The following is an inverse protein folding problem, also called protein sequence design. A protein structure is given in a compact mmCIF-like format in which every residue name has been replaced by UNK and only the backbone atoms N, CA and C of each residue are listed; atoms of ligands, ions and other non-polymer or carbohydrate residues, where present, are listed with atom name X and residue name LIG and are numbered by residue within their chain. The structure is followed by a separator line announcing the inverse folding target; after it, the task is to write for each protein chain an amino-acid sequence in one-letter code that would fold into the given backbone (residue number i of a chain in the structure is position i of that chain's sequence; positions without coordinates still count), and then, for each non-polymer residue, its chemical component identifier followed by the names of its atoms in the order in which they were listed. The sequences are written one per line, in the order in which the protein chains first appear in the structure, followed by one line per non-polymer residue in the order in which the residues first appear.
data_IF_704273085266
#
_entry.id   IF_704273085266
#
_cell.length_a   1.000
_cell.length_b   1.000
_cell.length_c   1.000
_cell.angle_alpha   90.00
_cell.angle_beta   90.00
_cell.angle_gamma   90.00
#
_symmetry.space_group_name_H-M   'P 1'
#
loop_
_entity.id
_entity.type
_entity.pdbx_description
1 polymer ?
#
# COMPACT_ATOMS: atom_id res chain seq x y z
N UNK A 1 27.23 -8.58 -9.00
CA UNK A 1 26.63 -8.41 -7.84
C UNK A 1 26.15 -9.53 -7.28
N UNK A 2 26.36 -9.86 -6.11
CA UNK A 2 25.92 -11.43 -5.37
C UNK A 2 24.28 -10.88 -4.82
N UNK A 3 23.79 -11.70 -5.66
CA UNK A 3 21.92 -11.99 -5.73
C UNK A 3 22.12 -12.73 -4.33
N UNK A 4 21.78 -11.96 -2.90
CA UNK A 4 21.26 -12.51 -1.72
C UNK A 4 20.98 -13.37 -1.91
N UNK A 5 22.02 -14.52 -1.53
CA UNK A 5 21.66 -16.26 -1.22
C UNK A 5 20.41 -15.64 0.36
N UNK A 6 20.13 -14.89 1.21
CA UNK A 6 18.75 -15.37 1.99
C UNK A 6 17.54 -15.11 1.34
N UNK A 7 17.68 -14.51 -0.38
CA UNK A 7 15.83 -14.64 -0.62
C UNK A 7 15.55 -15.90 -1.17
N UNK A 8 16.59 -17.28 -1.12
CA UNK A 8 16.85 -18.42 -1.94
C UNK A 8 15.41 -19.32 -0.67
N UNK A 9 15.01 -18.75 0.46
CA UNK A 9 14.17 -19.71 1.48
C UNK A 9 12.97 -19.28 0.69
N UNK A 10 12.40 -20.40 1.00
CA UNK A 10 10.60 -21.30 0.28
C UNK A 10 9.98 -21.13 2.22
N UNK A 11 10.61 -20.21 2.98
CA UNK A 11 9.85 -19.41 4.11
C UNK A 11 9.19 -18.30 3.89
N UNK A 12 7.80 -18.52 4.21
CA UNK A 12 6.75 -18.17 4.27
C UNK A 12 6.57 -16.21 4.68
N UNK A 13 7.90 -16.07 5.76
CA UNK A 13 8.64 -14.85 5.75
C UNK A 13 9.12 -14.09 4.81
N UNK A 14 9.48 -14.64 4.10
CA UNK A 14 10.64 -14.65 2.92
C UNK A 14 9.83 -13.98 1.64
N UNK A 15 8.90 -15.05 1.71
CA UNK A 15 7.85 -14.82 0.49
C UNK A 15 7.18 -13.57 0.67
N UNK A 16 6.53 -13.26 1.90
CA UNK A 16 5.22 -11.97 2.31
C UNK A 16 6.68 -10.89 2.11
N UNK A 17 7.66 -10.59 3.03
CA UNK A 17 8.28 -9.64 2.52
C UNK A 17 9.76 -9.44 0.86
N UNK A 18 9.41 -10.43 0.27
CA UNK A 18 9.32 -10.27 -1.20
C UNK A 18 8.20 -9.44 -1.87
N UNK A 19 7.07 -10.30 -1.49
CA UNK A 19 5.61 -9.32 -1.87
C UNK A 19 5.10 -7.73 -1.34
N UNK A 20 6.02 -7.47 0.01
CA UNK A 20 5.75 -6.46 0.43
C UNK A 20 6.64 -5.30 0.27
N UNK A 21 7.79 -5.99 0.25
CA UNK A 21 9.13 -5.02 0.72
C UNK A 21 9.74 -4.06 -0.52
N UNK A 22 8.15 -3.43 -1.20
CA UNK A 22 8.70 -2.65 -2.51
C UNK A 22 8.16 -1.04 -1.12
N UNK A 23 9.07 0.18 -1.01
CA UNK A 23 8.57 1.32 -0.81
C UNK A 23 7.03 1.90 -0.75
N UNK A 24 6.44 1.57 -1.96
CA UNK A 24 5.18 1.65 -2.60
C UNK A 24 3.93 1.02 -2.43
N UNK A 25 4.01 0.15 -2.44
CA UNK A 25 3.26 -1.54 -1.94
C UNK A 25 2.46 -0.93 -0.97
N UNK A 26 2.92 -1.16 0.22
CA UNK A 26 2.04 -0.39 1.67
C UNK A 26 1.18 0.51 1.79
N UNK A 27 1.96 1.72 0.52
CA UNK A 27 1.37 3.25 0.39
C UNK A 27 -0.34 2.45 -0.25
N UNK A 28 0.20 1.73 -1.27
CA UNK A 28 -1.15 1.61 -2.18
C UNK A 28 -1.73 0.61 -1.50
N UNK A 29 -1.75 0.46 -1.08
CA UNK A 29 -3.09 -0.90 0.01
C UNK A 29 -3.62 0.34 0.75
N UNK A 30 -2.81 1.04 1.57
CA UNK A 30 -3.80 1.72 2.81
C UNK A 30 -4.49 3.34 1.47
N UNK A 31 -4.48 3.30 0.42
CA UNK A 31 -5.24 3.98 -0.69
C UNK A 31 -5.97 3.60 -0.84
N UNK A 32 -5.69 1.96 -1.06
CA UNK A 32 -7.36 1.37 -1.90
C UNK A 32 -8.08 0.70 -0.90
N UNK A 33 -8.28 0.96 0.42
CA UNK A 33 -8.43 -0.37 1.42
C UNK A 33 -9.68 0.26 1.49
N UNK A 34 -10.09 1.67 1.37
CA UNK A 34 -11.53 1.44 1.78
C UNK A 34 -12.33 1.96 0.32
N UNK A 35 -12.27 1.74 -0.65
CA UNK A 35 -12.57 2.00 -2.08
C UNK A 35 -12.11 1.42 -3.53
N UNK A 36 -12.78 1.45 -4.39
CA UNK A 36 -12.27 0.66 -5.85
C UNK A 36 -11.55 2.05 -6.18
N UNK A 37 -10.61 2.27 -6.71
CA UNK A 37 -9.67 3.29 -7.67
C UNK A 37 -9.23 3.54 -8.91
N UNK A 38 -9.82 4.36 -9.83
CA UNK A 38 -9.16 4.54 -11.18
C UNK A 38 -7.64 5.11 -10.94
N UNK A 39 -6.98 4.62 -11.84
CA UNK A 39 -5.50 4.98 -12.09
C UNK A 39 -5.19 6.68 -11.69
N UNK A 40 -5.87 7.58 -11.94
CA UNK A 40 -5.56 8.86 -12.23
C UNK A 40 -5.89 9.62 -10.64
N UNK A 41 -7.06 8.64 -10.37
CA UNK A 41 -7.19 9.19 -8.63
C UNK A 41 -6.35 8.43 -7.81
N UNK A 42 -5.63 7.32 -7.83
CA UNK A 42 -4.23 6.98 -7.08
C UNK A 42 -2.89 7.33 -7.73
N UNK A 43 -2.98 8.03 -8.56
CA UNK A 43 -1.76 9.06 -8.79
C UNK A 43 -1.76 10.67 -8.03
N UNK A 44 -3.20 10.64 -8.63
CA UNK A 44 -3.21 12.26 -7.01
C UNK A 44 -2.83 12.08 -5.89
N UNK A 45 -3.51 10.87 -5.46
CA UNK A 45 -3.14 10.46 -4.24
C UNK A 45 -2.16 10.78 -3.71
N UNK A 46 -1.52 9.63 -4.56
CA UNK A 46 0.14 9.27 -4.13
C UNK A 46 1.08 9.83 -5.15
N UNK A 47 1.05 11.58 -4.69
CA UNK A 47 1.39 12.42 -5.67
C UNK A 47 3.14 12.18 -6.11
N UNK A 48 3.32 11.31 -5.18
CA UNK A 48 4.92 11.31 -5.16
C UNK A 48 5.66 10.73 -5.83
N UNK A 49 4.82 9.48 -6.25
CA UNK A 49 5.47 8.28 -7.12
C UNK A 49 5.18 8.57 -8.86
N UNK A 50 6.29 8.02 -9.60
CA UNK A 50 5.93 8.70 -11.02
C UNK A 50 5.09 7.62 -11.22
N UNK A 51 4.18 8.09 -12.28
CA UNK A 51 2.96 7.19 -13.33
C UNK A 51 4.01 5.91 -13.37
N UNK A 52 4.95 6.19 -14.11
CA UNK A 52 5.95 4.87 -14.77
C UNK A 52 5.63 3.58 -13.47
N UNK A 53 5.88 4.09 -12.23
CA UNK A 53 6.24 3.44 -11.36
C UNK A 53 5.01 2.72 -10.65
N UNK A 54 4.32 3.73 -10.68
CA UNK A 54 2.78 3.30 -9.92
C UNK A 54 2.45 2.09 -10.94
N UNK A 55 2.92 2.30 -12.39
CA UNK A 55 2.22 1.46 -13.50
C UNK A 55 2.75 -0.37 -12.81
N UNK A 56 4.26 0.21 -12.77
CA UNK A 56 4.93 -1.62 -12.57
C UNK A 56 4.47 -1.85 -11.38
N UNK A 57 4.45 -1.15 -10.29
CA UNK A 57 3.92 -1.43 -8.50
C UNK A 57 2.39 -1.90 -8.81
N UNK A 58 1.34 -1.81 -9.06
CA UNK A 58 -0.01 -2.15 -9.85
C UNK A 58 -0.19 -2.97 -10.41
N UNK A 59 1.21 -3.81 -11.56
CA UNK A 59 1.13 -4.83 -12.22
C UNK A 59 1.74 -6.12 -11.74
N UNK A 60 2.92 -5.65 -10.54
CA UNK A 60 2.97 -6.77 -9.32
C UNK A 60 2.68 -6.92 -8.52
N UNK A 61 1.70 -5.92 -8.08
CA UNK A 61 0.78 -6.36 -6.98
C UNK A 61 -0.65 -6.99 -7.69
N UNK A 62 -0.73 -7.18 -9.04
CA UNK A 62 -1.38 -7.84 -9.06
C UNK A 62 -1.39 -9.28 -9.75
N UNK A 63 -0.22 -9.74 -9.76
CA UNK A 63 0.71 -10.62 -9.94
C UNK A 63 0.95 -11.35 -8.96
N UNK A 64 1.25 -10.75 -7.80
CA UNK A 64 1.24 -10.93 -6.23
C UNK A 64 -0.02 -11.54 -5.75
N UNK A 65 -1.59 -11.20 -6.67
CA UNK A 65 -2.53 -11.24 -6.26
C UNK A 65 -3.36 -10.80 -5.12
N UNK A 66 -2.86 -9.16 -4.81
CA UNK A 66 -2.98 -8.35 -4.20
C UNK A 66 -3.94 -7.25 -4.19
N UNK A 67 -3.59 -7.01 -5.49
CA UNK A 67 -5.06 -6.47 -6.07
C UNK A 67 -5.67 -6.96 -7.46
N UNK A 68 -6.54 -6.62 -7.77
CA UNK A 68 -7.97 -7.13 -8.74
C UNK A 68 -8.52 -5.57 -9.64
N UNK A 69 -7.73 -5.71 -10.89
CA UNK A 69 -7.86 -4.81 -11.63
C UNK A 69 -9.46 -5.10 -12.41
N UNK A 70 -10.03 -4.43 -12.39
CA UNK A 70 -11.62 -4.53 -13.39
C UNK A 70 -11.52 -3.38 -14.29
N UNK A 71 -12.12 -3.94 -15.51
CA UNK A 71 -12.23 -3.42 -17.14
C UNK A 71 -13.83 -2.94 -16.94
N UNK A 72 -14.06 -2.04 -17.21
CA UNK A 72 -15.98 -1.32 -17.23
C UNK A 72 -15.90 -1.19 -19.01
N UNK A 73 -16.60 -1.69 -19.51
CA UNK A 73 -16.78 -1.41 -21.15
C UNK A 73 -18.19 -0.48 -21.09
N UNK A 74 -17.95 0.06 -20.58
CA UNK A 74 -18.64 1.57 -20.55
C UNK A 74 -18.56 2.65 -21.51
N UNK A 75 -18.88 3.61 -21.71
CA UNK A 75 -18.93 4.98 -22.82
C UNK A 75 -18.69 5.68 -21.70
N UNK A 76 -17.44 6.05 -20.86
CA UNK A 76 -16.12 5.95 -21.41
C UNK A 76 -15.51 5.19 -20.94
N UNK A 77 -14.47 4.12 -21.43
CA UNK A 77 -14.45 2.98 -20.69
C UNK A 77 -13.30 3.31 -19.67
N UNK A 78 -13.38 2.53 -18.44
CA UNK A 78 -12.53 2.46 -17.08
C UNK A 78 -12.31 1.63 -16.73
N UNK A 79 -10.96 1.74 -16.11
CA UNK A 79 -10.27 0.81 -14.80
C UNK A 79 -10.44 1.06 -13.54
N UNK A 80 -10.83 0.13 -12.92
CA UNK A 80 -10.62 0.21 -11.23
C UNK A 80 -9.67 -0.99 -10.78
N UNK A 81 -9.40 -0.41 -9.69
CA UNK A 81 -8.18 -1.56 -8.96
C UNK A 81 -8.85 -1.17 -7.35
N UNK A 82 -8.46 -2.60 -6.84
CA UNK A 82 -9.38 -2.85 -5.57
C UNK A 82 -8.58 -3.75 -5.44
N UNK A 83 -8.72 -3.72 -3.47
CA UNK A 83 -8.24 -5.13 -2.91
C UNK A 83 -8.06 -6.65 -3.07
N UNK A 84 -7.71 -7.70 -3.10
CA UNK A 84 -8.38 -9.02 -3.30
C UNK A 84 -8.36 -8.98 -1.22
N UNK A 85 -8.91 -10.39 -1.14
CA UNK A 85 -8.95 -10.94 0.34
C UNK A 85 -7.92 -10.90 1.03
N UNK A 86 -6.39 -11.12 0.32
CA UNK A 86 -5.23 -11.52 0.70
C UNK A 86 -4.52 -10.15 0.69
N UNK A 87 -5.50 -9.13 0.11
CA UNK A 87 -4.43 -7.94 0.46
C UNK A 87 -5.02 -7.08 1.50
N UNK A 88 -6.06 -7.16 1.55
CA UNK A 88 -7.00 -6.64 2.93
C UNK A 88 -6.56 -7.52 4.41
N UNK A 89 -5.84 -8.77 4.28
CA UNK A 89 -5.71 -9.04 5.25
C UNK A 89 -3.93 -9.11 5.38
N UNK A 90 -3.66 -7.97 4.78
CA UNK A 90 -2.10 -7.22 4.82
C UNK A 90 -2.92 -6.03 6.29
N UNK A 91 -3.89 -5.35 6.01
CA UNK A 91 -4.16 -4.12 6.91
C UNK A 91 -3.60 -4.15 8.60
N UNK A 92 -4.61 -5.46 9.53
CA UNK A 92 -4.24 -5.80 10.71
C UNK A 92 -2.29 -5.51 10.69
N UNK A 93 -1.45 -6.47 9.99
CA UNK A 93 -0.30 -6.49 9.53
C UNK A 93 0.54 -4.80 9.80
N UNK A 94 -0.12 -4.24 9.30
CA UNK A 94 0.50 -2.74 8.75
C UNK A 94 0.04 -2.35 9.94
N UNK A 95 -0.71 -2.35 10.78
CA UNK A 95 -1.15 -1.56 12.63
C UNK A 95 -0.46 -2.47 12.95
N UNK A 96 -0.25 -4.11 13.04
CA UNK A 96 0.99 -3.89 14.19
C UNK A 96 2.82 -3.54 13.98
N UNK A 97 2.89 -3.24 12.49
CA UNK A 97 3.88 -2.74 12.22
C UNK A 97 4.15 -1.47 12.75
N UNK A 98 3.04 -0.34 12.66
CA UNK A 98 2.61 1.00 13.28
C UNK A 98 2.94 1.25 14.88
N UNK A 99 1.98 0.19 15.30
CA UNK A 99 1.92 -0.19 16.51
C UNK A 99 3.67 -0.34 17.69
N UNK A 100 4.18 -1.17 16.81
CA UNK A 100 5.57 -1.53 16.90
C UNK A 100 6.75 -0.24 16.81
N UNK A 101 6.77 0.11 15.77
CA UNK A 101 7.41 1.72 15.38
C UNK A 101 7.37 2.80 16.49
N UNK A 102 5.83 3.36 16.53
CA UNK A 102 5.54 3.69 17.77
C UNK A 102 6.00 3.76 19.23
N UNK A 103 5.94 2.48 19.49
CA UNK A 103 7.20 1.87 20.84
C UNK A 103 8.08 1.77 20.69
N UNK A 104 8.95 1.71 19.81
CA UNK A 104 10.44 1.67 19.59
C UNK A 104 11.16 3.01 18.98
N UNK A 105 10.54 3.78 18.43
CA UNK A 105 10.88 5.41 17.67
C UNK A 105 10.76 6.16 18.81
N UNK A 106 12.03 7.19 18.83
CA UNK A 106 11.94 8.09 19.87
C UNK A 106 10.96 9.31 18.52
N UNK A 107 10.23 9.83 18.91
CA UNK A 107 9.74 10.90 18.11
C UNK A 107 10.87 11.96 18.07
N UNK A 108 10.70 12.17 16.32
CA UNK A 108 12.33 13.48 15.86
C UNK A 108 11.36 14.71 15.59
N UNK A 109 11.34 14.97 16.28
CA UNK A 109 10.30 17.01 16.11
C UNK A 109 11.08 17.29 14.49
N UNK A 110 12.21 17.05 14.38
CA UNK A 110 12.53 18.12 12.79
C UNK A 110 12.59 16.74 11.84
N UNK A 111 12.11 15.42 11.60
CA UNK A 111 11.73 14.73 10.84
C UNK A 111 11.17 14.23 10.73
N UNK A 112 9.59 13.92 11.45
CA UNK A 112 9.13 13.38 11.34
C UNK A 112 7.45 14.46 11.17
N UNK A 113 7.92 15.86 10.23
CA UNK A 113 6.85 16.53 10.09
C UNK A 113 5.96 16.19 9.43
N UNK A 114 6.41 15.33 8.57
CA UNK A 114 5.27 14.73 7.48
C UNK A 114 4.13 13.93 7.55
N UNK A 115 4.59 12.83 8.95
CA UNK A 115 3.72 11.78 9.15
C UNK A 115 2.56 12.35 10.36
N UNK A 116 2.74 13.50 10.53
CA UNK A 116 1.18 14.19 11.74
C UNK A 116 0.33 13.96 10.51
N UNK A 117 0.34 14.57 9.55
CA UNK A 117 -0.94 14.87 8.73
C UNK A 117 -1.38 13.74 8.13
N UNK A 118 -0.79 12.34 8.63
CA UNK A 118 -1.80 11.10 7.80
C UNK A 118 -2.23 10.54 8.97
N UNK A 119 -1.51 10.58 10.47
CA UNK A 119 -2.47 10.41 11.53
C UNK A 119 -3.77 11.19 11.53
N UNK A 120 -3.92 12.92 12.05
CA UNK A 120 -4.40 13.61 12.46
C UNK A 120 -5.77 13.49 11.38
N UNK A 121 -5.60 13.02 10.11
CA UNK A 121 -6.67 12.90 9.09
C UNK A 121 -7.75 11.65 9.65
N UNK A 122 -7.41 10.82 10.33
CA UNK A 122 -8.14 9.99 10.83
C UNK A 122 -9.19 10.22 12.16
N UNK A 123 -8.83 11.38 12.77
CA UNK A 123 -9.34 11.86 13.97
C UNK A 123 -11.32 11.80 13.62
N UNK A 124 -11.24 12.53 12.23
CA UNK A 124 -12.24 12.89 11.76
C UNK A 124 -13.80 11.86 11.61
N UNK A 125 -13.29 10.79 11.36
CA UNK A 125 -14.06 9.57 11.01
C UNK A 125 -15.21 8.88 11.91
N UNK A 126 -14.09 9.18 13.26
CA UNK A 126 -15.08 8.76 14.77
C UNK A 126 -16.10 9.61 15.52
N UNK A 127 -16.73 10.61 14.68
CA UNK A 127 -18.14 10.63 15.34
C UNK A 127 -19.23 11.02 14.64
N UNK A 128 -19.40 9.58 14.13
CA UNK A 128 -21.25 9.27 13.71
C UNK A 128 -21.46 8.04 14.34
N UNK A 129 -21.97 7.67 15.46
CA UNK A 129 -22.83 7.44 16.44
C UNK A 129 -23.53 7.81 17.35
#
# INVERSE_FOLDING_TARGET
MKKNELMEYSCPLGKAMSALGSKWKPIIVLVIKDRKLRFGELAVRINVISRKVLTDQLKEMQADGLIIREEFKELPPRVEYSLTEKGLALLPIFHQLEEWETKYHVYDPIKDKDCKTFLESKKVEKVVV
#
